data_IF_403225335196
#
_entry.id   IF_403225335196
#
_cell.length_a   1.000
_cell.length_b   1.000
_cell.length_c   1.000
_cell.angle_alpha   90.00
_cell.angle_beta   90.00
_cell.angle_gamma   90.00
#
_symmetry.space_group_name_H-M   'P 1'
#
loop_
_entity.id
_entity.type
_entity.pdbx_description
1 polymer ?
#
# COMPACT_ATOMS: atom_id res chain seq x y z
N UNK A 1 43.08 -0.41 41.12
CA UNK A 1 43.38 0.46 39.78
C UNK A 1 41.96 0.02 38.96
N UNK A 2 40.72 0.74 38.99
CA UNK A 2 39.50 0.16 38.77
C UNK A 2 39.00 1.10 37.22
N UNK A 3 40.25 0.74 36.42
CA UNK A 3 39.93 1.89 35.87
C UNK A 3 39.94 0.97 33.60
N UNK A 4 39.47 -0.35 33.93
CA UNK A 4 39.45 -0.97 32.10
C UNK A 4 37.71 -1.14 31.88
N UNK A 5 37.05 -1.55 33.18
CA UNK A 5 35.60 -2.04 32.76
C UNK A 5 34.31 -0.93 32.09
N UNK A 6 34.96 0.30 32.33
CA UNK A 6 34.12 1.57 32.24
C UNK A 6 34.21 2.10 30.88
N UNK A 7 34.88 1.66 29.83
CA UNK A 7 35.40 2.03 28.97
C UNK A 7 34.20 1.77 27.76
N UNK A 8 34.27 -0.13 27.77
CA UNK A 8 33.96 -0.93 26.59
C UNK A 8 31.75 -0.71 27.19
N UNK A 9 31.50 0.07 28.45
CA UNK A 9 30.00 0.20 28.71
C UNK A 9 29.35 1.37 27.72
N UNK A 10 30.28 2.23 27.57
CA UNK A 10 30.02 3.39 27.03
C UNK A 10 29.80 3.12 25.27
N UNK A 11 30.76 2.59 24.44
CA UNK A 11 30.91 1.99 23.65
C UNK A 11 29.43 1.04 23.14
N UNK A 12 29.22 0.33 24.14
CA UNK A 12 27.70 -0.49 23.56
C UNK A 12 26.56 0.21 23.99
N UNK A 13 26.56 1.59 24.37
CA UNK A 13 25.34 2.46 24.06
C UNK A 13 25.37 3.47 22.74
N UNK A 14 26.23 3.60 22.84
CA UNK A 14 26.73 4.46 21.64
C UNK A 14 26.40 3.94 20.26
N UNK A 15 26.89 2.41 19.76
CA UNK A 15 26.14 1.66 18.53
C UNK A 15 24.78 1.39 18.33
N UNK A 16 24.02 1.50 19.83
CA UNK A 16 22.25 0.86 19.49
C UNK A 16 22.12 2.08 19.15
N UNK A 17 22.33 2.99 18.74
CA UNK A 17 21.67 4.06 18.82
C UNK A 17 21.63 4.60 17.14
N UNK A 18 22.39 3.93 16.40
CA UNK A 18 22.52 4.27 15.01
C UNK A 18 22.10 2.89 14.54
N UNK A 19 21.72 1.72 15.17
CA UNK A 19 21.01 0.82 14.29
C UNK A 19 19.71 0.86 14.12
N UNK A 20 18.86 1.85 15.09
CA UNK A 20 17.51 1.84 14.90
C UNK A 20 17.02 2.46 13.59
N UNK A 21 17.85 3.14 13.02
CA UNK A 21 17.06 4.53 12.05
C UNK A 21 17.63 3.49 10.20
N UNK A 22 18.03 2.45 10.40
CA UNK A 22 17.45 1.89 8.99
C UNK A 22 16.20 0.88 9.19
N UNK A 23 15.39 1.75 9.60
CA UNK A 23 14.33 1.22 9.04
C UNK A 23 14.32 0.60 8.09
N UNK A 24 13.67 0.02 7.32
CA UNK A 24 13.40 -1.04 5.91
C UNK A 24 11.97 -0.17 5.80
N UNK A 25 12.25 0.85 5.40
CA UNK A 25 10.90 1.56 4.96
C UNK A 25 10.81 0.84 3.42
N UNK A 26 9.75 -0.02 3.45
CA UNK A 26 9.24 -1.05 2.15
C UNK A 26 9.30 0.31 1.25
N UNK A 27 10.39 -0.39 -0.18
CA UNK A 27 10.20 0.31 -1.33
C UNK A 27 9.16 0.32 -2.02
N UNK A 28 8.28 1.03 -1.65
CA UNK A 28 6.66 1.86 -2.47
C UNK A 28 7.00 2.41 -3.25
N UNK A 29 7.03 2.18 -4.71
CA UNK A 29 6.60 2.89 -5.66
C UNK A 29 5.90 4.39 -5.00
N UNK A 30 6.52 5.31 -5.61
CA UNK A 30 6.03 7.12 -5.07
C UNK A 30 5.09 7.23 -6.03
N UNK A 31 3.95 7.36 -6.08
CA UNK A 31 2.87 7.90 -6.82
C UNK A 31 2.89 9.22 -6.91
N UNK A 32 2.31 10.00 -8.14
CA UNK A 32 2.77 11.25 -8.57
C UNK A 32 1.43 12.02 -7.53
N UNK A 33 1.95 13.76 -7.22
CA UNK A 33 1.74 14.34 -5.81
C UNK A 33 0.10 14.47 -5.70
N UNK A 34 -0.80 14.13 -6.82
CA UNK A 34 -2.47 13.89 -7.16
C UNK A 34 -3.00 12.69 -6.61
N UNK A 35 -2.45 11.43 -6.33
CA UNK A 35 -2.41 10.20 -6.15
C UNK A 35 -2.02 10.19 -4.52
N UNK A 36 -1.50 10.54 -3.72
CA UNK A 36 -0.66 10.31 -2.91
C UNK A 36 -1.65 9.79 -1.41
N UNK A 37 -2.52 10.42 -1.54
CA UNK A 37 -3.73 10.18 -0.56
C UNK A 37 -4.26 8.72 -0.57
N UNK A 38 -4.45 8.27 -2.11
CA UNK A 38 -5.23 7.03 -2.52
C UNK A 38 -4.15 6.21 -2.54
N UNK A 39 -2.80 6.42 -2.68
CA UNK A 39 -1.48 5.84 -2.62
C UNK A 39 -1.51 5.00 -1.20
N UNK A 40 -1.22 5.73 -0.07
CA UNK A 40 -1.28 5.87 1.05
C UNK A 40 -2.35 4.57 1.64
N UNK A 41 -3.44 4.75 1.21
CA UNK A 41 -4.80 4.00 1.29
C UNK A 41 -4.92 2.58 1.35
N UNK A 42 -4.24 2.90 0.00
CA UNK A 42 -3.92 0.99 -1.18
C UNK A 42 -3.53 0.59 -0.57
N UNK A 43 -1.81 1.28 0.14
CA UNK A 43 -0.95 0.20 0.51
C UNK A 43 -1.16 -0.33 2.32
N UNK A 44 -1.79 0.70 2.61
CA UNK A 44 -2.43 0.69 3.98
C UNK A 44 -3.36 -0.66 4.23
N UNK A 45 -4.02 -0.63 3.34
CA UNK A 45 -5.23 -1.57 3.49
C UNK A 45 -5.96 -2.24 2.27
N UNK A 46 -4.93 -2.26 0.90
CA UNK A 46 -5.58 -3.09 -0.02
C UNK A 46 -4.32 -3.88 -0.42
N UNK A 47 -3.71 -3.47 -0.41
CA UNK A 47 -1.69 -4.15 -1.04
C UNK A 47 -2.19 -5.45 -0.45
N UNK A 48 -2.14 -5.78 0.79
CA UNK A 48 -1.81 -7.11 1.39
C UNK A 48 -2.46 -8.08 0.75
N UNK A 49 -3.42 -8.41 0.67
CA UNK A 49 -4.42 -8.85 -0.45
C UNK A 49 -3.99 -8.77 -1.68
N UNK A 50 -4.48 -7.76 -2.44
CA UNK A 50 -4.47 -7.39 -3.94
C UNK A 50 -3.90 -7.19 -4.83
N UNK A 51 -2.49 -7.15 -4.22
CA UNK A 51 -1.11 -6.97 -4.81
C UNK A 51 -0.55 -8.11 -6.02
N UNK A 52 -0.73 -9.33 -5.17
CA UNK A 52 -0.61 -10.58 -6.17
C UNK A 52 -1.72 -10.91 -7.25
N UNK A 53 -2.66 -10.82 -6.59
CA UNK A 53 -3.94 -11.43 -7.31
C UNK A 53 -4.11 -12.78 -7.93
N UNK A 54 -5.28 -13.95 -7.89
CA UNK A 54 -5.70 -14.83 -7.94
C UNK A 54 -7.11 -14.84 -8.67
N UNK A 55 -7.24 -16.01 -8.76
CA UNK A 55 -9.18 -16.33 -9.57
C UNK A 55 -10.04 -16.00 -7.79
N UNK A 56 -10.12 -15.62 -6.70
CA UNK A 56 -10.38 -15.16 -6.02
C UNK A 56 -10.41 -13.85 -5.64
N UNK A 57 -9.48 -13.49 -5.51
CA UNK A 57 -9.02 -12.65 -4.82
C UNK A 57 -7.97 -11.39 -6.41
N UNK A 58 -8.86 -10.07 -6.74
CA UNK A 58 -8.45 -9.75 -7.99
C UNK A 58 -6.93 -8.99 -8.11
N UNK A 59 -5.89 -8.94 -8.69
CA UNK A 59 -5.09 -7.75 -8.61
C UNK A 59 -5.99 -6.62 -9.07
N UNK A 60 -5.90 -5.37 -8.10
CA UNK A 60 -6.30 -4.13 -8.20
C UNK A 60 -5.67 -3.09 -9.81
N UNK A 61 -4.41 -3.51 -9.40
CA UNK A 61 -3.80 -2.65 -10.78
C UNK A 61 -3.73 -2.85 -12.10
N UNK A 62 -4.40 -4.48 -12.56
CA UNK A 62 -4.88 -5.04 -13.80
C UNK A 62 -6.40 -5.30 -13.89
N UNK A 63 -6.51 -4.94 -15.38
CA UNK A 63 -7.51 -4.56 -16.14
C UNK A 63 -8.66 -5.88 -16.19
N UNK A 64 -7.48 -7.15 -16.33
CA UNK A 64 -8.21 -8.51 -16.51
C UNK A 64 -9.28 -8.83 -15.28
N UNK A 65 -8.52 -8.85 -14.46
CA UNK A 65 -9.95 -8.89 -13.12
C UNK A 65 -11.28 -8.16 -13.14
N UNK A 66 -11.24 -7.43 -14.05
CA UNK A 66 -12.27 -6.15 -13.73
C UNK A 66 -13.35 -6.78 -15.17
N UNK A 67 -14.61 -6.61 -14.87
CA UNK A 67 -15.66 -6.83 -16.22
C UNK A 67 -15.13 -5.49 -16.91
N UNK A 68 -15.27 -6.09 -17.94
CA UNK A 68 -15.24 -4.51 -19.04
C UNK A 68 -16.38 -3.39 -18.53
N UNK A 69 -16.14 -2.15 -18.59
CA UNK A 69 -16.87 -0.92 -17.84
C UNK A 69 -17.67 -1.19 -16.14
N UNK A 70 -16.57 -1.73 -15.77
CA UNK A 70 -16.59 -1.64 -13.77
C UNK A 70 -16.57 -0.30 -13.72
N UNK A 71 -17.48 0.32 -13.55
CA UNK A 71 -17.76 1.88 -13.23
C UNK A 71 -17.28 1.97 -11.31
N UNK A 72 -16.91 3.65 -11.34
CA UNK A 72 -16.65 3.74 -9.71
C UNK A 72 -17.54 3.48 -8.73
N UNK A 73 -18.79 3.74 -9.43
CA UNK A 73 -19.68 3.88 -8.65
C UNK A 73 -20.00 1.58 -7.90
N UNK A 74 -19.41 0.97 -8.80
CA UNK A 74 -19.40 -0.34 -8.27
C UNK A 74 -18.50 -0.53 -7.55
N UNK A 75 -17.39 -0.17 -7.95
CA UNK A 75 -16.04 -0.15 -7.25
C UNK A 75 -16.40 0.48 -5.69
N UNK A 76 -17.05 2.02 -5.35
CA UNK A 76 -17.38 2.28 -4.38
C UNK A 76 -18.51 1.31 -3.26
N UNK A 77 -19.21 1.06 -4.10
CA UNK A 77 -19.87 0.44 -3.27
C UNK A 77 -19.35 -1.16 -2.69
N UNK A 78 -18.92 -2.28 -4.03
CA UNK A 78 -17.99 -3.30 -3.09
C UNK A 78 -16.93 -2.60 -2.30
N UNK A 79 -16.43 -1.69 -2.24
CA UNK A 79 -15.05 -1.51 -1.10
C UNK A 79 -15.76 -1.17 0.17
N UNK A 80 -17.02 -0.22 0.12
CA UNK A 80 -17.45 0.26 1.41
C UNK A 80 -18.16 -1.08 2.26
N UNK A 81 -19.70 -1.58 1.15
CA UNK A 81 -19.98 -2.94 1.57
C UNK A 81 -19.03 -4.11 1.76
N UNK A 82 -18.18 -3.88 1.18
CA UNK A 82 -17.62 -5.90 1.35
C UNK A 82 -18.15 -6.35 0.38
N UNK A 83 -17.68 -7.05 -0.19
CA UNK A 83 -18.32 -8.54 -0.88
C UNK A 83 -17.19 -10.02 -0.99
N UNK A 84 -18.01 -11.07 -0.66
CA UNK A 84 -17.55 -12.11 -0.57
C UNK A 84 -16.72 -11.72 0.78
N UNK A 85 -15.54 -12.49 0.61
CA UNK A 85 -14.49 -12.29 1.72
C UNK A 85 -13.80 -11.24 1.86
N UNK A 86 -14.01 -10.38 1.22
CA UNK A 86 -13.28 -8.73 1.55
C UNK A 86 -14.37 -8.20 2.09
N UNK A 87 -13.94 -7.80 3.50
CA UNK A 87 -14.62 -7.11 4.57
C UNK A 87 -14.84 -5.33 3.76
N UNK A 88 -16.12 -5.16 4.89
CA UNK A 88 -16.30 -3.39 4.32
C UNK A 88 -15.65 -2.72 4.89
N UNK A 89 -15.14 -1.77 4.03
CA UNK A 89 -13.97 -0.76 4.35
C UNK A 89 -14.69 0.50 5.09
N UNK A 90 -16.28 0.64 4.82
CA UNK A 90 -16.97 1.92 4.79
C UNK A 90 -17.14 2.83 6.64
N UNK A 91 -16.51 1.59 7.42
CA UNK A 91 -16.61 1.73 9.00
C UNK A 91 -15.25 2.34 9.15
N UNK A 92 -14.23 2.07 8.53
CA UNK A 92 -12.74 2.10 8.49
C UNK A 92 -12.11 3.09 8.28
N UNK A 93 -12.76 3.58 6.52
CA UNK A 93 -11.88 4.56 5.89
C UNK A 93 -13.32 5.57 5.84
N UNK A 94 -12.59 6.83 5.30
CA UNK A 94 -13.35 7.93 5.35
C UNK A 94 -14.04 7.88 3.66
N UNK A 95 -15.20 8.38 3.48
CA UNK A 95 -15.78 8.62 2.11
C UNK A 95 -15.07 8.80 1.11
N UNK A 96 -13.75 10.30 1.62
CA UNK A 96 -13.29 10.65 1.19
C UNK A 96 -11.50 9.50 0.54
N UNK A 97 -11.49 8.54 1.73
CA UNK A 97 -10.19 7.90 0.81
C UNK A 97 -10.98 6.73 0.27
N UNK A 98 -11.94 6.45 0.06
CA UNK A 98 -12.53 5.54 -0.58
C UNK A 98 -12.82 6.17 -1.87
N UNK A 99 -13.03 7.36 -2.11
CA UNK A 99 -12.52 8.06 -3.50
C UNK A 99 -11.43 7.92 -3.97
N UNK A 100 -10.92 8.44 -2.98
CA UNK A 100 -9.01 8.83 -3.47
C UNK A 100 -8.87 6.86 -3.96
N UNK A 101 -8.78 6.02 -2.68
CA UNK A 101 -8.20 4.61 -3.14
C UNK A 101 -8.80 4.67 -4.47
N UNK A 102 -9.91 4.50 -4.94
CA UNK A 102 -10.43 4.37 -6.32
C UNK A 102 -9.85 4.94 -7.52
N UNK A 103 -9.65 6.51 -7.05
CA UNK A 103 -9.02 7.48 -7.77
C UNK A 103 -7.35 7.11 -8.11
N UNK A 104 -6.78 6.18 -7.58
CA UNK A 104 -5.41 5.83 -7.45
C UNK A 104 -5.28 3.89 -7.98
N UNK A 105 -6.36 3.24 -7.62
CA UNK A 105 -6.47 2.24 -8.42
C UNK A 105 -6.83 2.57 -9.96
N UNK A 106 -7.71 3.09 -10.45
CA UNK A 106 -7.31 3.85 -11.56
C UNK A 106 -6.37 4.17 -12.66
N UNK A 107 -5.48 4.80 -11.83
CA UNK A 107 -4.00 5.32 -12.03
C UNK A 107 -3.15 4.31 -12.49
N UNK A 108 -3.74 2.93 -11.55
CA UNK A 108 -2.43 2.03 -12.15
C UNK A 108 -2.84 1.55 -12.53
N UNK A 109 -4.12 1.06 -13.22
CA UNK A 109 -4.62 0.37 -13.86
C UNK A 109 -4.17 1.10 -15.71
N UNK A 110 -3.71 2.08 -15.77
CA UNK A 110 -3.81 3.02 -16.47
C UNK A 110 -1.97 3.04 -17.06
N UNK A 111 -1.49 2.39 -15.53
CA UNK A 111 0.05 2.98 -16.11
C UNK A 111 0.80 2.12 -16.39
N UNK A 112 0.09 0.55 -15.08
CA UNK A 112 0.98 -1.01 -15.58
C UNK A 112 0.61 -1.45 -16.74
N UNK A 113 -0.11 -1.05 -17.25
CA UNK A 113 -0.27 -1.43 -18.73
C UNK A 113 0.70 -1.02 -20.14
N UNK A 114 1.40 0.22 -19.33
CA UNK A 114 2.51 1.00 -20.55
C UNK A 114 3.64 0.28 -20.08
N UNK A 115 3.96 0.08 -18.70
CA UNK A 115 4.93 -0.57 -18.00
C UNK A 115 5.44 -2.04 -19.05
N UNK A 116 4.34 -2.46 -19.62
CA UNK A 116 4.44 -3.62 -20.04
C UNK A 116 4.73 -4.09 -21.55
N UNK A 117 4.08 -2.65 -22.53
CA UNK A 117 4.07 -2.44 -23.79
C UNK A 117 5.60 -1.86 -23.50
N UNK A 118 6.31 -1.55 -22.74
CA UNK A 118 7.08 -0.53 -23.29
C UNK A 118 8.77 -1.35 -23.10
N UNK A 119 8.45 -2.75 -22.88
CA UNK A 119 9.46 -3.85 -22.94
C UNK A 119 9.52 -4.84 -23.99
#
# INVERSE_FOLDING_TARGET
MIGRFFKSLNYLFAGILLFTLMGCEPDRPLAPPDYIRGHKVYYGYCSGCHESGNKKVPNLREKRFFPDKTSDSRMLKSIRDGRGKMPPQGGMLQAEDLKEVIRYIRYLQRNDQKTEKGK
#
